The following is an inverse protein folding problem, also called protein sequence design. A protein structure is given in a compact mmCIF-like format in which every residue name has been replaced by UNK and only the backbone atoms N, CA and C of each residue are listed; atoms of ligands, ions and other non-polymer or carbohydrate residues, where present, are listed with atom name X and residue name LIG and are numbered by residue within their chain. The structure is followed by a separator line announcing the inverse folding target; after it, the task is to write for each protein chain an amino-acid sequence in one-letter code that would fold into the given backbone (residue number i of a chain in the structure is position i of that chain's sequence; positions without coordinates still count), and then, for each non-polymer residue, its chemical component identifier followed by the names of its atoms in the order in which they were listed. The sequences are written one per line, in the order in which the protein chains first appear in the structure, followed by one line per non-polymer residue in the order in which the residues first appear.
data_IF_016393544612
#
_entry.id   IF_016393544612
#
_cell.length_a   1.000
_cell.length_b   1.000
_cell.length_c   1.000
_cell.angle_alpha   90.00
_cell.angle_beta   90.00
_cell.angle_gamma   90.00
#
_symmetry.space_group_name_H-M   'P 1'
#
loop_
_entity.id
_entity.type
_entity.pdbx_description
1 polymer ?
#
# COMPACT_ATOMS: atom_id res chain seq x y z
N UNK A 1 -0.28 7.32 7.61
CA UNK A 1 0.99 6.97 7.26
C UNK A 1 0.86 5.33 7.37
N UNK A 2 0.95 5.13 5.97
CA UNK A 2 0.72 3.57 5.75
C UNK A 2 2.19 2.96 5.13
N UNK A 3 2.67 1.96 6.11
CA UNK A 3 3.81 1.22 5.71
C UNK A 3 4.26 0.03 4.60
N UNK A 4 4.42 0.16 3.70
CA UNK A 4 5.15 -0.73 2.87
C UNK A 4 5.93 -1.55 3.21
N UNK A 5 5.76 -2.82 3.32
CA UNK A 5 6.93 -4.12 3.63
C UNK A 5 6.61 -5.05 2.10
N UNK A 6 7.90 -5.78 1.96
CA UNK A 6 8.22 -6.42 0.60
C UNK A 6 7.26 -7.42 0.85
N UNK A 7 6.72 -7.52 0.01
CA UNK A 7 5.54 -8.75 -0.21
C UNK A 7 6.52 -9.71 -0.40
N UNK A 8 7.66 -10.04 -0.67
CA UNK A 8 8.69 -11.53 -0.85
C UNK A 8 8.40 -11.88 0.70
N UNK A 9 8.00 -13.36 0.90
CA UNK A 9 7.96 -13.35 2.81
C UNK A 9 9.04 -14.35 2.99
N UNK A 10 9.96 -14.40 2.18
CA UNK A 10 11.38 -14.84 3.03
C UNK A 10 12.19 -13.00 2.89
N UNK A 11 11.38 -11.84 2.90
CA UNK A 11 12.09 -10.74 2.85
C UNK A 11 11.65 -10.11 4.14
N UNK A 12 10.13 -9.79 3.36
CA UNK A 12 9.27 -9.26 5.02
C UNK A 12 9.45 -7.82 5.02
N UNK A 13 11.12 -7.13 4.82
CA UNK A 13 11.10 -6.04 4.81
C UNK A 13 10.27 -4.67 4.98
N UNK A 14 10.55 -3.80 5.65
CA UNK A 14 10.25 -2.28 5.35
C UNK A 14 10.66 -2.07 3.68
N UNK A 15 9.91 -1.34 2.95
CA UNK A 15 10.62 -0.40 1.81
C UNK A 15 10.95 0.85 1.37
N UNK A 16 9.04 1.50 2.10
CA UNK A 16 9.07 2.76 1.97
C UNK A 16 7.58 3.09 3.06
N UNK A 17 7.45 4.53 3.29
CA UNK A 17 6.43 4.44 3.44
C UNK A 17 5.43 5.80 2.86
N UNK A 18 4.08 5.80 2.81
CA UNK A 18 3.02 6.80 1.82
C UNK A 18 2.68 6.89 3.21
N UNK A 19 3.09 9.14 3.42
CA UNK A 19 2.55 9.69 4.18
C UNK A 19 0.98 9.86 3.82
N UNK A 20 0.57 10.44 2.50
CA UNK A 20 -0.87 10.65 1.94
C UNK A 20 -0.80 9.47 0.45
N UNK A 21 -2.46 8.80 0.64
CA UNK A 21 -2.41 7.95 -0.44
C UNK A 21 -2.67 8.70 -1.34
N UNK A 22 -2.42 8.58 -2.43
CA UNK A 22 -2.62 9.46 -3.82
C UNK A 22 -4.20 9.13 -4.40
N UNK A 23 -4.58 10.04 -4.86
CA UNK A 23 -5.83 9.92 -4.89
C UNK A 23 -6.27 9.13 -6.65
N UNK A 24 -6.61 8.19 -6.65
CA UNK A 24 -7.47 6.90 -7.09
C UNK A 24 -6.15 5.58 -7.25
N UNK A 25 -6.09 5.02 -8.54
CA UNK A 25 -5.87 3.30 -8.54
C UNK A 25 -4.41 3.79 -9.21
N UNK A 26 -2.92 3.94 -8.12
CA UNK A 26 -2.23 3.98 -8.72
C UNK A 26 -1.02 2.78 -8.59
N UNK A 27 -0.61 2.23 -9.38
CA UNK A 27 0.33 1.16 -9.32
C UNK A 27 1.76 1.72 -9.42
N UNK A 28 2.75 1.42 -8.33
CA UNK A 28 3.72 1.93 -8.04
C UNK A 28 4.79 0.79 -8.45
N UNK A 29 5.40 0.72 -9.54
CA UNK A 29 6.69 -0.42 -9.36
C UNK A 29 8.10 -0.21 -9.44
N UNK A 30 8.49 -0.91 -7.72
CA UNK A 30 9.74 -0.31 -7.21
C UNK A 30 10.72 -1.95 -7.63
N UNK A 31 11.98 -1.62 -7.08
CA UNK A 31 13.21 -2.61 -6.77
C UNK A 31 12.85 -2.78 -5.46
N UNK A 32 12.77 -3.72 -4.69
CA UNK A 32 13.37 -3.94 -3.01
C UNK A 32 14.87 -3.47 -3.13
N UNK A 33 15.44 -2.53 -2.59
CA UNK A 33 16.94 -2.57 -1.98
C UNK A 33 17.37 -3.77 -1.02
N UNK A 34 16.45 -4.70 -0.43
CA UNK A 34 16.44 -5.40 0.32
C UNK A 34 17.11 -7.13 -0.29
N UNK A 35 15.57 -7.32 -1.07
CA UNK A 35 15.82 -8.91 -1.75
C UNK A 35 16.18 -8.35 -3.68
N UNK A 36 16.87 -7.42 -3.84
CA UNK A 36 16.10 -7.36 -5.23
C UNK A 36 15.42 -7.44 -6.56
N UNK A 37 13.90 -7.94 -5.19
CA UNK A 37 12.98 -8.37 -6.16
C UNK A 37 12.09 -7.06 -6.98
N UNK A 38 11.93 -6.97 -8.03
CA UNK A 38 10.62 -5.59 -8.46
C UNK A 38 9.10 -6.48 -7.93
N UNK A 39 8.81 -5.38 -7.25
CA UNK A 39 7.44 -5.60 -6.60
C UNK A 39 6.57 -4.57 -7.14
N UNK A 40 5.49 -4.71 -7.38
CA UNK A 40 4.15 -3.95 -7.73
C UNK A 40 3.10 -3.54 -6.54
N UNK A 41 3.01 -2.22 -6.32
CA UNK A 41 1.86 -2.55 -5.19
C UNK A 41 0.93 -1.65 -6.01
N UNK A 42 0.00 -2.07 -5.66
CA UNK A 42 -1.60 -1.32 -6.10
C UNK A 42 -2.11 -0.58 -4.65
N UNK A 43 -2.06 0.75 -4.96
CA UNK A 43 -2.82 1.82 -4.36
C UNK A 43 -4.48 1.98 -4.69
N UNK A 44 -5.77 1.30 -4.56
CA UNK A 44 -7.05 1.28 -4.43
C UNK A 44 -7.10 2.39 -3.01
N UNK A 45 -7.49 3.57 -3.76
CA UNK A 45 -8.77 4.15 -2.19
C UNK A 45 -9.55 3.47 -1.47
N UNK A 46 -9.40 2.67 -0.79
CA UNK A 46 -10.30 1.74 -0.28
C UNK A 46 -11.31 3.12 -0.27
N UNK A 47 -12.67 2.77 -1.20
CA UNK A 47 -13.85 3.32 -0.91
C UNK A 47 -14.70 3.15 0.32
N UNK A 48 -14.14 4.52 0.83
CA UNK A 48 -14.69 4.45 2.79
C UNK A 48 -16.36 4.18 2.72
N UNK A 49 -16.51 2.64 2.59
CA UNK A 49 -18.04 2.96 2.81
C UNK A 49 -18.20 3.42 4.49
N UNK A 50 -18.74 4.62 3.90
CA UNK A 50 -19.31 5.14 5.20
C UNK A 50 -20.40 4.61 5.55
N UNK A 51 -20.41 3.59 6.42
CA UNK A 51 -21.19 2.89 7.27
C UNK A 51 -21.69 4.10 7.70
N UNK A 52 -22.74 4.71 6.54
CA UNK A 52 -23.76 5.63 7.39
C UNK A 52 -24.80 4.39 8.78
N UNK A 53 -24.16 5.05 10.15
CA UNK A 53 -24.60 4.43 11.55
C UNK A 53 -26.00 5.59 11.78
N UNK A 54 -26.74 5.06 10.78
CA UNK A 54 -28.38 5.50 11.27
C UNK A 54 -27.92 5.30 12.79
N UNK A 55 -28.11 6.64 13.17
CA UNK A 55 -28.95 7.00 14.21
C UNK A 55 -30.39 7.21 14.05
N UNK A 56 -31.22 6.52 14.73
CA UNK A 56 -32.76 6.27 14.41
C UNK A 56 -33.11 4.96 14.96
#
# INVERSE_FOLDING_TARGET
MEKVKCPNPKCGRRIFDIEEMPPGKVVLEMKCRHCGEIIRVGFSPKMVHKKNRRQG
#
